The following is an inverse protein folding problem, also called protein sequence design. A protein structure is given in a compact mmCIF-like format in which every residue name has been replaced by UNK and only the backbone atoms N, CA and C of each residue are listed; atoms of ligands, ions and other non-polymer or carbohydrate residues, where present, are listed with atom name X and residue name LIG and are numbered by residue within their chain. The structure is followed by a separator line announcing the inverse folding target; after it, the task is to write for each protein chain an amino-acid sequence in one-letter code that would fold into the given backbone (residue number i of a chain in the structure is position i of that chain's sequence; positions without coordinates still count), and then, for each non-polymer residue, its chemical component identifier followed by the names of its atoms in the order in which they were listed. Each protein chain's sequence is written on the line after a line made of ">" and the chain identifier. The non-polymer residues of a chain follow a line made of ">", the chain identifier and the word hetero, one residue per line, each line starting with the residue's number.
data_IF_728161731210
#
_entry.id   IF_728161731210
#
_cell.length_a   1.000
_cell.length_b   1.000
_cell.length_c   1.000
_cell.angle_alpha   90.00
_cell.angle_beta   90.00
_cell.angle_gamma   90.00
#
_symmetry.space_group_name_H-M   'P 1'
#
loop_
_entity.id
_entity.type
_entity.pdbx_description
1 polymer ?
#
# COMPACT_ATOMS: atom_id res chain seq x y z
N UNK A 1 9.86 -12.14 8.70
CA UNK A 1 8.96 -13.18 9.86
C UNK A 1 7.64 -12.45 10.57
N UNK A 2 6.71 -12.95 10.82
CA UNK A 2 5.59 -12.35 11.89
C UNK A 2 5.81 -12.37 13.03
N UNK A 3 5.38 -11.54 13.88
CA UNK A 3 5.72 -11.24 14.90
C UNK A 3 4.84 -12.28 15.80
N UNK A 4 5.23 -13.11 17.12
CA UNK A 4 4.73 -14.01 17.50
C UNK A 4 4.88 -15.51 17.70
N UNK A 5 5.74 -16.13 16.47
CA UNK A 5 5.92 -17.16 16.25
C UNK A 5 7.14 -17.73 16.80
N UNK A 6 8.28 -17.15 16.54
CA UNK A 6 9.29 -17.47 17.50
C UNK A 6 9.57 -16.77 18.64
N UNK A 7 9.71 -17.31 19.92
CA UNK A 7 10.09 -16.50 21.07
C UNK A 7 11.66 -15.88 21.07
N UNK A 8 11.74 -14.79 21.81
CA UNK A 8 12.89 -13.59 21.78
C UNK A 8 13.60 -13.51 19.81
N UNK A 9 12.85 -13.55 18.97
CA UNK A 9 13.18 -12.93 17.82
C UNK A 9 13.41 -11.80 17.77
N UNK A 10 14.69 -11.92 17.09
CA UNK A 10 15.34 -10.14 16.96
C UNK A 10 14.92 -9.76 15.62
N UNK A 11 14.99 -9.04 15.04
CA UNK A 11 14.23 -8.64 13.71
C UNK A 11 15.37 -7.28 13.55
N UNK A 12 16.32 -7.27 12.38
CA UNK A 12 16.84 -6.08 12.22
C UNK A 12 16.66 -4.72 11.73
N UNK A 13 16.88 -3.69 12.57
CA UNK A 13 16.76 -2.72 12.26
C UNK A 13 17.06 -2.39 10.84
N UNK A 14 16.35 -1.68 9.43
CA UNK A 14 16.77 -0.67 8.71
C UNK A 14 17.58 0.77 9.43
N UNK A 15 18.53 1.10 8.80
CA UNK A 15 18.84 2.12 9.24
C UNK A 15 18.13 3.57 8.65
N UNK A 16 18.64 4.76 9.46
CA UNK A 16 17.56 5.58 9.53
C UNK A 16 17.62 5.92 8.00
N UNK A 17 15.81 6.36 7.61
CA UNK A 17 15.77 7.44 5.86
C UNK A 17 15.80 8.75 6.45
N UNK A 18 16.47 9.66 5.56
CA UNK A 18 16.48 10.89 5.91
C UNK A 18 15.80 11.33 4.78
N UNK A 19 14.35 11.35 4.25
CA UNK A 19 13.11 11.47 3.32
C UNK A 19 14.17 12.99 2.77
N UNK A 20 13.92 13.31 1.63
CA UNK A 20 14.09 14.78 0.62
C UNK A 20 12.45 15.42 0.31
N UNK A 21 12.26 16.51 -0.20
CA UNK A 21 11.89 17.17 0.04
C UNK A 21 11.17 16.67 -1.75
N UNK A 22 10.02 16.16 -1.90
CA UNK A 22 9.46 15.18 -2.97
C UNK A 22 9.53 13.97 -2.80
N UNK A 23 9.82 13.37 -1.75
CA UNK A 23 9.65 11.81 -1.00
C UNK A 23 8.76 11.22 -1.00
N UNK A 24 8.56 10.25 -1.20
CA UNK A 24 7.60 9.35 -0.82
C UNK A 24 7.40 7.78 -0.08
N UNK A 25 6.86 8.23 1.25
CA UNK A 25 7.10 7.15 1.79
C UNK A 25 5.87 6.53 2.06
N UNK A 26 5.42 4.95 1.68
CA UNK A 26 3.96 4.60 1.30
C UNK A 26 4.39 2.87 1.95
N UNK A 27 3.41 2.95 3.29
CA UNK A 27 3.54 1.49 4.02
C UNK A 27 2.09 1.13 3.80
N UNK A 28 1.56 0.18 3.64
CA UNK A 28 0.24 -0.63 3.32
C UNK A 28 0.87 -2.45 3.62
N UNK A 29 -0.91 -2.88 4.05
CA UNK A 29 -0.92 -4.28 4.22
C UNK A 29 -1.02 -5.14 2.85
N UNK A 30 -1.02 -6.19 2.88
CA UNK A 30 -0.58 -7.29 1.39
C UNK A 30 -1.88 -7.44 1.15
N UNK A 31 -3.21 -7.08 1.80
CA UNK A 31 -4.98 -7.16 1.69
C UNK A 31 -4.99 -5.65 0.16
N UNK A 32 -4.01 -5.10 -0.07
CA UNK A 32 -3.72 -4.35 -0.87
C UNK A 32 -3.59 -4.59 -2.20
N UNK A 33 -2.54 -5.33 -2.26
CA UNK A 33 -1.99 -6.23 -3.95
C UNK A 33 -2.30 -7.77 -4.23
N UNK A 34 -2.91 -8.49 -2.79
CA UNK A 34 -3.46 -9.56 -2.93
C UNK A 34 -5.25 -9.26 -2.88
N UNK A 35 -5.76 -8.30 -3.16
CA UNK A 35 -7.13 -7.51 -3.47
C UNK A 35 -7.52 -8.76 -4.46
N UNK A 36 -9.01 -9.16 -4.82
CA UNK A 36 -9.40 -10.16 -5.48
C UNK A 36 -10.24 -9.01 -6.58
N UNK A 37 -10.44 -9.64 -7.88
CA UNK A 37 -11.73 -9.07 -8.35
C UNK A 37 -12.87 -10.22 -8.87
N UNK A 38 -13.68 -10.36 -9.13
CA UNK A 38 -14.85 -11.38 -8.91
C UNK A 38 -13.99 -12.68 -10.25
N UNK A 39 -13.28 -12.50 -11.06
CA UNK A 39 -12.55 -13.31 -11.36
C UNK A 39 -11.32 -14.36 -10.97
N UNK A 40 -11.20 -13.76 -9.52
CA UNK A 40 -10.24 -14.02 -8.44
C UNK A 40 -9.06 -13.73 -8.94
N UNK A 41 -8.56 -12.93 -10.24
CA UNK A 41 -7.47 -12.18 -10.37
C UNK A 41 -7.24 -11.23 -9.48
N UNK A 42 -5.45 -11.91 -9.06
CA UNK A 42 -5.06 -10.14 -7.82
C UNK A 42 -5.11 -9.02 -9.16
N UNK A 43 -5.28 -8.24 -7.99
CA UNK A 43 -4.86 -6.85 -8.25
C UNK A 43 -3.41 -6.46 -8.18
N UNK A 44 -2.45 -6.90 -7.97
CA UNK A 44 -1.11 -7.23 -7.87
C UNK A 44 -0.43 -5.86 -7.83
N UNK A 45 1.17 -5.53 -7.91
CA UNK A 45 1.92 -4.27 -7.72
C UNK A 45 1.68 -3.33 -8.56
N UNK A 46 2.19 -3.68 -10.28
CA UNK A 46 2.14 -2.92 -11.00
C UNK A 46 0.77 -1.99 -11.22
N UNK A 47 -0.58 -2.04 -10.95
CA UNK A 47 -1.41 -1.26 -11.12
C UNK A 47 -1.23 -0.14 -9.98
N UNK A 48 -0.88 -0.75 -8.35
CA UNK A 48 -0.46 -0.07 -7.50
C UNK A 48 0.92 1.17 -7.73
N UNK A 49 2.16 0.21 -7.86
CA UNK A 49 2.86 1.39 -8.42
C UNK A 49 2.47 2.62 -9.72
N UNK A 50 1.88 2.17 -10.38
CA UNK A 50 1.51 3.18 -11.55
C UNK A 50 0.46 4.09 -11.13
N UNK A 51 -0.55 3.76 -10.18
CA UNK A 51 -1.51 4.74 -9.15
C UNK A 51 -0.36 5.68 -8.53
N UNK A 52 0.77 5.11 -7.97
CA UNK A 52 1.56 6.04 -7.30
C UNK A 52 2.13 6.84 -7.73
N UNK A 53 2.19 6.71 -9.28
CA UNK A 53 3.62 7.17 -10.00
C UNK A 53 2.23 8.81 -11.08
N UNK A 54 1.08 8.30 -11.45
CA UNK A 54 0.44 9.03 -11.59
C UNK A 54 -0.35 10.75 -10.81
N UNK A 55 -0.01 9.34 -9.10
CA UNK A 55 -0.22 11.02 -8.39
C UNK A 55 0.27 11.49 -7.21
N UNK A 56 1.86 11.00 -7.44
CA UNK A 56 2.48 10.98 -6.25
C UNK A 56 2.94 13.05 -6.60
N UNK A 57 2.47 13.88 -7.38
CA UNK A 57 2.76 14.81 -7.50
C UNK A 57 1.36 15.65 -6.48
N UNK A 58 0.63 15.09 -6.30
CA UNK A 58 -0.18 15.47 -5.17
C UNK A 58 -0.37 15.29 -3.73
N UNK A 59 -1.26 15.87 -2.86
CA UNK A 59 -1.25 15.77 -1.69
C UNK A 59 -1.29 14.10 -0.98
N UNK A 60 -0.67 14.10 -0.12
CA UNK A 60 -0.81 12.15 0.73
C UNK A 60 -2.07 12.00 0.36
N UNK A 61 -2.95 12.78 1.09
CA UNK A 61 -4.55 12.40 1.35
C UNK A 61 -4.99 11.45 0.06
N UNK A 62 -4.99 13.01 -1.49
CA UNK A 62 -5.56 12.33 -2.65
C UNK A 62 -4.31 11.04 -3.14
N UNK A 63 -3.18 10.90 -3.01
CA UNK A 63 -2.50 9.80 -3.79
C UNK A 63 -3.45 8.33 -2.54
N UNK A 64 -3.53 8.97 -1.11
CA UNK A 64 -4.66 7.47 -0.32
C UNK A 64 -5.37 7.03 -1.16
N UNK A 65 -6.38 8.96 -0.98
CA UNK A 65 -7.77 8.37 -2.04
C UNK A 65 -7.38 7.54 -3.31
N UNK A 66 -6.56 8.13 -4.26
CA UNK A 66 -6.45 7.32 -5.56
C UNK A 66 -6.20 5.75 -5.77
N UNK A 67 -5.38 5.36 -4.88
CA UNK A 67 -5.18 3.64 -4.80
C UNK A 67 -6.19 3.10 -3.79
N UNK A 68 -6.88 3.80 -2.91
CA UNK A 68 -8.18 2.92 -2.65
C UNK A 68 -9.10 2.89 -3.67
N UNK A 69 -9.43 3.92 -4.31
CA UNK A 69 -10.37 3.74 -5.50
C UNK A 69 -10.21 2.98 -6.34
N UNK A 70 -8.68 2.53 -6.61
CA UNK A 70 -8.46 2.15 -7.90
C UNK A 70 -8.75 0.51 -7.62
N UNK A 71 -8.26 0.19 -5.98
CA UNK A 71 -8.17 -0.85 -5.60
C UNK A 71 -9.89 -1.84 -5.73
N UNK A 72 -10.76 -0.65 -5.26
CA UNK A 72 -12.40 -0.70 -5.08
C UNK A 72 -12.61 -0.56 -6.82
N UNK A 73 -11.90 0.17 -6.93
CA UNK A 73 -12.47 -0.06 -8.99
C UNK A 73 -12.31 -1.81 -9.49
N UNK A 74 -11.22 -2.09 -8.83
CA UNK A 74 -10.94 -3.36 -9.36
C UNK A 74 -11.94 -4.15 -9.13
N UNK A 75 -11.86 -4.67 -7.41
CA UNK A 75 -12.42 -5.53 -6.98
C UNK A 75 -13.87 -5.43 -7.04
N UNK A 76 -14.16 -4.35 -7.65
CA UNK A 76 -15.74 -4.45 -7.66
C UNK A 76 -16.86 -4.45 -6.23
N UNK A 77 -17.60 -4.15 -6.10
CA UNK A 77 -18.86 -3.82 -4.69
C UNK A 77 -19.10 -5.01 -4.35
N UNK A 78 -18.59 -4.87 -2.61
CA UNK A 78 -18.89 -6.03 -1.62
C UNK A 78 -17.80 -7.28 -2.03
N UNK A 79 -16.78 -6.95 -3.02
CA UNK A 79 -15.60 -8.46 -3.44
C UNK A 79 -14.44 -8.36 -2.17
N UNK A 80 -14.32 -7.30 -1.09
CA UNK A 80 -13.22 -7.25 -0.73
C UNK A 80 -13.31 -8.31 0.94
N UNK A 81 -12.11 -8.66 0.44
CA UNK A 81 -12.26 -9.49 1.57
C UNK A 81 -11.47 -9.84 2.69
N UNK A 82 -10.57 -8.80 2.51
CA UNK A 82 -9.44 -8.73 3.68
C UNK A 82 -9.42 -7.39 3.90
N UNK A 83 -8.50 -6.94 5.07
CA UNK A 83 -8.35 -5.20 5.32
C UNK A 83 -7.25 -4.77 4.87
N UNK A 84 -7.86 -3.44 4.44
CA UNK A 84 -6.79 -2.98 3.78
C UNK A 84 -6.26 -1.12 4.24
N UNK A 85 -5.34 -1.34 4.89
CA UNK A 85 -4.73 -0.40 5.25
C UNK A 85 -3.40 0.33 4.51
N UNK A 86 -3.26 1.55 4.13
CA UNK A 86 -2.69 2.68 3.48
C UNK A 86 -2.02 3.66 4.38
N UNK A 87 -0.86 3.97 4.31
CA UNK A 87 -0.12 5.07 4.97
C UNK A 87 0.75 5.65 4.49
N UNK A 88 0.53 7.16 3.72
CA UNK A 88 1.26 7.97 2.86
C UNK A 88 2.09 9.14 3.20
N UNK A 89 3.59 9.43 3.56
CA UNK A 89 3.96 10.36 4.03
C UNK A 89 4.81 10.67 2.58
N UNK A 90 4.31 12.24 2.71
CA UNK A 90 5.18 13.34 1.82
C UNK A 90 5.90 14.12 2.51
N UNK A 91 7.39 14.11 2.46
CA UNK A 91 8.02 14.87 2.70
C UNK A 91 7.98 16.55 1.74
N UNK A 92 7.93 17.19 2.30
CA UNK A 92 7.61 18.70 2.04
C UNK A 92 8.79 19.66 2.23
#
# INVERSE_FOLDING_TARGET
>A
MPIGIIPDAVFDQAGPIIPQSGDLIIIGTDGIWEARNEQNAFYGKDPFFKTIEEHAQGTAQKLCAAVIDDVVAFTGPGNQKDDITLIVIKAV
#
